data_IF_499154962758
#
_entry.id   IF_499154962758
#
_cell.length_a   1.000
_cell.length_b   1.000
_cell.length_c   1.000
_cell.angle_alpha   90.00
_cell.angle_beta   90.00
_cell.angle_gamma   90.00
#
_symmetry.space_group_name_H-M   'P 1'
#
loop_
_entity.id
_entity.type
_entity.pdbx_description
1 polymer ?
#
# COMPACT_ATOMS: atom_id res chain seq x y z
N UNK A 1 2.25 -8.34 5.70
CA UNK A 1 1.35 -9.02 6.88
C UNK A 1 2.49 -8.93 8.10
N UNK A 2 3.11 -9.74 8.06
CA UNK A 2 3.97 -10.56 9.27
C UNK A 2 4.93 -9.28 10.13
N UNK A 3 5.17 -8.51 9.32
CA UNK A 3 5.99 -7.31 9.70
C UNK A 3 4.75 -6.48 10.73
N UNK A 4 3.22 -6.28 10.37
CA UNK A 4 2.37 -5.76 10.75
C UNK A 4 2.10 -6.84 12.18
N UNK A 5 1.77 -7.32 12.10
CA UNK A 5 1.55 -8.76 12.59
C UNK A 5 2.64 -9.19 14.05
N UNK A 6 4.05 -8.94 13.89
CA UNK A 6 4.87 -8.49 14.96
C UNK A 6 4.67 -7.63 15.67
N UNK A 7 4.36 -6.10 14.99
CA UNK A 7 4.55 -4.75 15.60
C UNK A 7 3.24 -5.18 16.39
N UNK A 8 2.46 -5.45 15.92
CA UNK A 8 0.95 -5.77 16.80
C UNK A 8 1.23 -6.52 17.80
N UNK A 9 1.58 -7.72 17.57
CA UNK A 9 1.94 -8.80 18.93
C UNK A 9 2.63 -7.58 20.02
N UNK A 10 4.07 -7.29 19.49
CA UNK A 10 4.86 -6.55 20.83
C UNK A 10 4.04 -5.37 21.48
N UNK A 11 2.99 -4.61 20.35
CA UNK A 11 2.50 -3.51 20.74
C UNK A 11 1.08 -4.04 21.88
N UNK A 12 0.73 -5.20 21.29
CA UNK A 12 0.09 -5.50 22.37
C UNK A 12 0.69 -6.59 24.17
N UNK A 13 1.56 -7.29 23.70
CA UNK A 13 2.60 -7.66 24.81
C UNK A 13 2.42 -6.27 25.62
N UNK A 14 3.22 -5.44 24.82
CA UNK A 14 3.57 -3.89 25.83
C UNK A 14 2.25 -3.13 26.96
N UNK A 15 0.75 -3.05 26.09
CA UNK A 15 -0.21 -2.58 26.36
C UNK A 15 -0.72 -3.84 27.78
N UNK A 16 -0.34 -4.94 27.34
CA UNK A 16 -0.94 -6.33 28.59
C UNK A 16 0.11 -6.11 29.87
N UNK A 17 1.20 -6.47 29.67
CA UNK A 17 2.22 -6.53 30.35
C UNK A 17 3.06 -5.26 31.07
N UNK A 18 2.96 -4.09 30.39
CA UNK A 18 3.75 -2.89 30.61
C UNK A 18 5.17 -3.27 30.72
N UNK A 19 5.85 -1.81 30.78
CA UNK A 19 7.65 -2.19 30.93
C UNK A 19 8.16 -3.03 32.18
N UNK A 20 7.53 -3.64 32.77
CA UNK A 20 8.28 -4.65 33.81
C UNK A 20 7.97 -6.58 33.52
N UNK A 21 7.91 -6.75 32.21
CA UNK A 21 8.08 -7.84 31.79
C UNK A 21 8.39 -7.67 30.95
N UNK A 22 9.98 -8.13 31.06
CA UNK A 22 11.14 -8.19 30.08
C UNK A 22 11.53 -9.20 29.83
N UNK A 23 11.34 -9.98 28.71
CA UNK A 23 11.68 -11.36 27.95
C UNK A 23 13.33 -10.96 28.51
N UNK A 24 13.34 -12.67 29.09
CA UNK A 24 15.03 -12.57 29.36
C UNK A 24 15.70 -13.25 28.99
N UNK A 25 17.14 -12.72 28.60
CA UNK A 25 18.21 -13.58 27.96
C UNK A 25 18.19 -12.57 26.23
N UNK A 26 18.89 -13.67 25.92
CA UNK A 26 19.34 -13.25 23.92
C UNK A 26 18.13 -13.01 23.50
N UNK A 27 16.94 -13.48 23.70
CA UNK A 27 15.54 -13.67 23.04
C UNK A 27 15.33 -12.11 22.91
N UNK A 28 15.56 -11.14 23.84
CA UNK A 28 15.28 -9.80 23.92
C UNK A 28 16.02 -8.79 23.13
N UNK A 29 17.18 -9.08 23.05
CA UNK A 29 17.79 -8.55 21.79
C UNK A 29 17.34 -8.74 20.47
N UNK A 30 17.19 -10.31 19.97
CA UNK A 30 16.86 -10.44 18.75
C UNK A 30 15.47 -10.11 18.85
N UNK A 31 14.53 -10.08 19.19
CA UNK A 31 13.08 -9.60 19.11
C UNK A 31 13.16 -8.12 18.65
N UNK A 32 14.08 -7.37 19.63
CA UNK A 32 14.63 -5.73 18.94
C UNK A 32 14.66 -5.46 17.86
N UNK A 33 15.91 -6.23 17.52
CA UNK A 33 16.40 -5.91 16.06
C UNK A 33 15.21 -6.57 15.55
N UNK A 34 14.58 -7.62 15.21
CA UNK A 34 13.42 -8.07 14.28
C UNK A 34 12.31 -7.06 14.43
N UNK A 35 11.65 -6.58 15.65
CA UNK A 35 11.06 -5.24 15.52
C UNK A 35 11.31 -4.14 15.07
N UNK A 36 12.74 -3.86 14.69
CA UNK A 36 13.37 -2.60 13.76
C UNK A 36 13.42 -2.72 12.39
N UNK A 37 13.98 -4.27 12.27
CA UNK A 37 13.09 -4.70 10.66
C UNK A 37 12.13 -4.82 10.10
N UNK A 38 11.09 -5.26 11.29
CA UNK A 38 9.76 -5.08 10.50
C UNK A 38 9.25 -3.74 10.52
N UNK A 39 9.94 -2.97 11.64
CA UNK A 39 8.89 -1.64 11.47
C UNK A 39 10.03 -0.95 10.06
N UNK A 40 11.02 -1.15 9.94
CA UNK A 40 11.82 -0.53 8.41
C UNK A 40 10.90 -0.93 7.23
N UNK A 41 10.50 -2.84 7.47
CA UNK A 41 10.05 -2.69 6.32
C UNK A 41 8.60 -2.72 5.52
N UNK A 42 8.04 -2.12 7.20
CA UNK A 42 6.47 -1.76 7.11
C UNK A 42 6.26 -0.25 6.73
N UNK A 43 7.48 0.56 6.88
CA UNK A 43 7.78 1.96 5.89
C UNK A 43 7.86 1.53 4.86
N UNK A 44 9.48 0.78 3.98
CA UNK A 44 9.17 0.61 2.95
C UNK A 44 7.89 0.49 2.10
N UNK A 45 7.17 -0.24 2.52
CA UNK A 45 5.57 -0.89 2.20
C UNK A 45 4.66 0.82 2.02
N UNK A 46 4.73 1.39 2.97
CA UNK A 46 4.11 2.39 3.14
C UNK A 46 4.56 3.87 2.00
N UNK A 47 5.76 3.97 2.15
CA UNK A 47 6.57 4.58 0.94
C UNK A 47 5.97 4.37 -0.22
N UNK A 48 6.92 2.90 -0.27
CA UNK A 48 6.56 2.40 -1.97
C UNK A 48 5.03 3.00 -2.35
N UNK A 49 3.85 2.88 -1.96
CA UNK A 49 2.82 2.69 -2.38
C UNK A 49 2.20 3.69 -2.29
N UNK A 50 2.81 4.55 -1.50
CA UNK A 50 2.60 6.14 -1.95
C UNK A 50 3.23 6.75 -3.11
N UNK A 51 4.26 6.36 -3.70
CA UNK A 51 5.03 6.27 -4.79
C UNK A 51 4.49 6.24 -5.87
N UNK A 52 3.70 4.94 -5.95
CA UNK A 52 3.51 3.90 -7.18
C UNK A 52 2.13 4.00 -7.37
N UNK A 53 1.57 4.98 -6.84
CA UNK A 53 -0.05 5.83 -7.32
C UNK A 53 0.02 6.32 -9.13
N UNK A 54 -1.03 5.61 -9.78
CA UNK A 54 -0.89 6.09 -10.93
C UNK A 54 -1.38 7.71 -11.09
N UNK A 55 -0.52 7.80 -12.13
CA UNK A 55 -0.72 9.34 -12.52
C UNK A 55 -2.18 9.45 -13.18
N UNK A 56 -3.29 8.84 -13.55
CA UNK A 56 -4.63 8.75 -13.90
C UNK A 56 -5.24 8.95 -12.80
N UNK A 57 -5.13 8.36 -11.36
CA UNK A 57 -6.07 8.08 -10.19
C UNK A 57 -6.45 9.98 -10.14
N UNK A 58 -7.69 10.65 -11.06
CA UNK A 58 -7.96 11.91 -10.35
C UNK A 58 -9.37 11.86 -9.18
N UNK A 59 -9.72 10.54 -8.96
CA UNK A 59 -10.63 10.40 -8.41
C UNK A 59 -10.15 9.40 -6.80
N UNK A 60 -10.76 10.16 -5.70
CA UNK A 60 -10.32 9.44 -4.50
C UNK A 60 -10.79 7.94 -4.03
N UNK A 61 -12.02 7.79 -4.97
CA UNK A 61 -11.75 6.28 -5.26
C UNK A 61 -11.30 5.07 -5.61
N UNK A 62 -10.40 5.90 -7.00
CA UNK A 62 -9.29 4.63 -7.29
C UNK A 62 -8.02 4.58 -6.41
N UNK A 63 -7.90 5.86 -5.41
CA UNK A 63 -7.05 5.56 -4.34
C UNK A 63 -7.36 5.06 -3.36
N UNK A 64 -8.60 4.70 -2.75
CA UNK A 64 -9.17 3.96 -2.14
C UNK A 64 -9.09 2.46 -2.59
N UNK A 65 -9.03 2.21 -3.83
CA UNK A 65 -9.67 0.64 -4.18
C UNK A 65 -7.96 0.52 -4.33
N UNK A 66 -6.98 1.41 -4.61
CA UNK A 66 -5.48 1.12 -4.71
C UNK A 66 -4.97 0.78 -3.26
N UNK A 67 -5.25 1.42 -2.07
CA UNK A 67 -4.77 1.31 -1.19
C UNK A 67 -5.23 -0.11 -0.28
N UNK A 68 -6.88 -0.57 -0.97
CA UNK A 68 -7.50 -1.89 -0.28
C UNK A 68 -6.97 -3.09 -1.16
N UNK A 69 -6.43 -3.19 -1.83
CA UNK A 69 -5.48 -4.02 -2.41
C UNK A 69 -4.05 -4.82 -1.62
N UNK A 70 -3.28 -3.75 -1.10
CA UNK A 70 -2.12 -3.20 -0.86
C UNK A 70 -1.68 -3.31 0.39
N UNK A 71 -2.83 -2.47 1.28
CA UNK A 71 -2.44 -2.50 2.97
C UNK A 71 -2.63 -4.04 3.40
N UNK A 72 -1.90 -3.95 5.13
CA UNK A 72 -2.33 -5.10 5.41
C UNK A 72 -4.25 -5.48 5.65
N UNK A 73 -4.36 -6.26 5.59
CA UNK A 73 -6.40 -6.70 5.91
C UNK A 73 -6.40 -6.66 7.32
N UNK A 74 -7.24 -5.70 7.93
CA UNK A 74 -6.97 -6.10 9.79
C UNK A 74 -7.09 -7.75 10.06
N UNK A 75 -7.96 -8.34 9.28
CA UNK A 75 -7.96 -9.82 10.20
C UNK A 75 -7.12 -10.52 9.78
N UNK A 76 -6.42 -10.04 8.84
CA UNK A 76 -4.83 -11.08 8.72
C UNK A 76 -3.66 -10.34 9.80
N UNK A 77 -3.61 -9.55 9.94
CA UNK A 77 -3.08 -8.21 11.01
C UNK A 77 -3.35 -8.91 12.17
N UNK A 78 -4.56 -9.53 12.58
CA UNK A 78 -4.83 -10.16 13.71
C UNK A 78 -4.95 -11.20 13.91
N UNK A 79 -4.42 -12.01 12.89
CA UNK A 79 -4.07 -13.39 12.97
C UNK A 79 -2.52 -13.49 13.06
N UNK A 80 -1.93 -13.04 12.31
CA UNK A 80 -0.46 -12.90 12.11
C UNK A 80 -0.09 -12.43 13.46
N UNK A 81 -0.63 -11.32 14.06
CA UNK A 81 -0.60 -11.00 15.60
C UNK A 81 -0.75 -12.01 16.86
N UNK A 82 -1.71 -12.48 16.75
CA UNK A 82 -1.89 -13.40 16.97
C UNK A 82 -0.34 -14.56 17.32
N UNK A 83 -0.32 -14.79 16.18
CA UNK A 83 0.76 -16.34 16.26
C UNK A 83 2.12 -15.57 16.40
N UNK A 84 2.04 -14.21 16.37
CA UNK A 84 3.70 -13.49 16.93
C UNK A 84 3.69 -13.68 18.70
N UNK A 85 2.02 -13.22 19.07
CA UNK A 85 2.23 -12.97 20.58
C UNK A 85 2.49 -14.51 20.98
N UNK A 86 1.32 -15.76 20.36
CA UNK A 86 2.17 -17.32 20.97
C UNK A 86 3.28 -17.66 20.84
N UNK A 87 3.76 -16.99 19.71
CA UNK A 87 5.48 -17.92 19.58
C UNK A 87 6.53 -17.05 20.39
N UNK A 88 6.08 -15.55 21.03
CA UNK A 88 6.63 -14.98 22.02
C UNK A 88 6.71 -15.57 23.37
N UNK A 89 5.25 -15.91 23.60
CA UNK A 89 4.48 -15.97 25.07
C UNK A 89 5.49 -17.76 24.90
N UNK A 90 5.16 -18.39 23.94
CA UNK A 90 6.26 -20.25 24.28
C UNK A 90 7.22 -20.18 24.35
N UNK A 91 8.00 -19.33 24.16
CA UNK A 91 9.24 -18.69 24.75
C UNK A 91 9.74 -18.35 26.30
N UNK A 92 8.09 -18.25 27.16
CA UNK A 92 8.11 -17.96 28.13
C UNK A 92 7.51 -18.92 29.12
N UNK A 93 7.80 -18.90 30.25
CA UNK A 93 7.32 -19.81 31.49
C UNK A 93 5.95 -19.36 31.79
N UNK A 94 4.74 -20.42 31.51
CA UNK A 94 3.37 -20.38 31.49
C UNK A 94 2.88 -19.59 32.95
N UNK A 95 2.33 -18.36 32.68
CA UNK A 95 1.97 -17.36 34.01
C UNK A 95 0.22 -17.48 33.65
N UNK A 96 -0.55 -17.21 34.50
CA UNK A 96 -2.11 -17.02 34.21
C UNK A 96 -2.20 -16.15 33.54
N UNK A 97 -2.68 -16.31 31.94
CA UNK A 97 -2.66 -14.95 31.40
C UNK A 97 -4.35 -14.53 30.87
N UNK A 98 -4.55 -13.29 31.41
CA UNK A 98 -5.38 -12.82 30.68
C UNK A 98 -6.10 -12.82 29.76
N UNK A 99 -6.34 -13.75 28.89
CA UNK A 99 -6.37 -14.32 27.27
C UNK A 99 -7.30 -13.91 27.10
N UNK A 100 -8.60 -12.79 28.05
CA UNK A 100 -10.04 -11.63 27.27
C UNK A 100 -8.89 -10.53 26.86
N UNK A 101 -8.44 -9.94 27.64
CA UNK A 101 -7.20 -8.50 27.87
C UNK A 101 -6.31 -8.43 26.64
N UNK A 102 -5.58 -9.85 26.36
CA UNK A 102 -4.67 -9.99 24.95
C UNK A 102 -5.30 -10.11 24.21
N UNK A 103 -6.43 -10.68 23.55
CA UNK A 103 -7.05 -10.40 22.74
C UNK A 103 -7.87 -9.18 22.24
N UNK A 104 -8.35 -8.45 22.88
CA UNK A 104 -8.77 -7.31 23.13
C UNK A 104 -7.39 -5.91 22.60
N UNK A 105 -6.00 -6.17 23.22
CA UNK A 105 -5.32 -5.40 22.92
C UNK A 105 -4.37 -5.80 21.78
N UNK A 106 -4.50 -7.00 21.29
CA UNK A 106 -4.41 -7.72 20.00
C UNK A 106 -5.11 -6.53 18.90
N UNK A 107 -6.91 -6.60 18.59
CA UNK A 107 -7.35 -6.20 18.06
C UNK A 107 -7.34 -4.86 17.83
N UNK A 108 -6.91 -4.26 19.35
CA UNK A 108 -7.13 -2.58 19.44
C UNK A 108 -5.59 -2.32 18.60
N UNK A 109 -4.60 -2.86 18.71
CA UNK A 109 -3.46 -1.91 18.18
C UNK A 109 -3.40 -2.46 17.17
N UNK A 110 -3.84 -3.45 16.34
CA UNK A 110 -4.07 -3.88 15.04
C UNK A 110 -4.58 -2.77 14.37
N UNK A 111 -5.92 -2.63 14.67
CA UNK A 111 -6.79 -1.43 14.23
C UNK A 111 -6.05 -0.33 13.88
N UNK A 112 -5.12 0.63 15.26
CA UNK A 112 -4.82 1.65 15.62
C UNK A 112 -3.40 1.26 14.37
N UNK A 113 -2.84 0.71 14.25
CA UNK A 113 -1.79 0.44 13.63
C UNK A 113 -1.83 0.65 11.96
N UNK A 114 -2.52 0.09 11.32
CA UNK A 114 -3.56 -0.52 10.14
C UNK A 114 -4.07 1.20 10.07
N UNK A 115 -4.85 1.75 10.79
CA UNK A 115 -5.29 2.73 10.63
C UNK A 115 -4.28 4.11 10.40
N UNK A 116 -3.15 4.26 11.24
CA UNK A 116 -2.08 4.92 11.32
C UNK A 116 -1.03 4.72 9.75
N UNK A 117 -0.83 3.53 9.27
CA UNK A 117 -0.69 3.28 7.92
C UNK A 117 -1.13 4.04 6.51
N UNK A 118 -2.78 3.51 6.61
CA UNK A 118 -3.71 4.15 5.97
C UNK A 118 -3.79 5.34 5.81
N UNK A 119 -3.66 5.96 6.99
CA UNK A 119 -2.75 7.81 6.79
C UNK A 119 -2.17 8.14 6.35
N UNK A 120 -1.47 7.27 6.75
CA UNK A 120 0.11 8.14 6.15
C UNK A 120 0.38 7.79 4.95
N UNK A 121 -0.18 7.18 4.30
CA UNK A 121 -0.03 6.81 2.77
C UNK A 121 -1.03 8.09 2.12
N UNK A 122 -2.27 8.06 3.11
CA UNK A 122 -2.91 8.93 1.85
C UNK A 122 -2.23 10.69 2.26
N UNK A 123 -1.65 10.86 3.38
CA UNK A 123 -1.00 12.34 3.38
C UNK A 123 0.60 11.95 2.42
N UNK A 124 1.05 11.22 2.58
CA UNK A 124 2.12 11.30 1.69
C UNK A 124 1.53 11.37 0.09
N UNK A 125 0.63 10.71 -0.42
CA UNK A 125 0.11 11.01 -1.70
C UNK A 125 -0.66 11.88 -2.03
N UNK A 126 -1.20 12.75 -0.72
CA UNK A 126 -1.75 14.12 -0.61
C UNK A 126 -0.22 15.18 -0.75
N UNK A 127 0.96 14.93 -0.11
CA UNK A 127 1.98 15.71 -0.19
C UNK A 127 2.83 15.47 -1.72
N UNK A 128 2.72 14.48 -2.26
CA UNK A 128 3.47 14.30 -3.58
C UNK A 128 2.59 14.97 -4.74
N UNK A 129 1.18 14.91 -4.61
CA UNK A 129 0.05 15.69 -5.41
C UNK A 129 0.38 17.39 -5.57
N UNK A 130 0.51 17.67 -4.45
CA UNK A 130 0.70 19.39 -3.99
C UNK A 130 2.14 19.34 -4.59
N UNK A 131 3.37 18.51 -4.50
CA UNK A 131 4.60 18.95 -4.90
C UNK A 131 4.66 18.88 -6.56
N UNK A 132 4.26 17.77 -6.82
CA UNK A 132 3.70 17.78 -8.53
C UNK A 132 3.26 19.30 -9.11
N UNK A 133 1.94 19.74 -8.46
CA UNK A 133 1.23 20.40 -8.82
C UNK A 133 2.09 22.05 -9.00
N UNK A 134 2.79 21.93 -7.72
CA UNK A 134 3.73 23.29 -7.48
C UNK A 134 4.86 23.53 -9.10
N UNK A 135 5.16 22.40 -8.91
CA UNK A 135 6.06 22.08 -10.28
C UNK A 135 5.48 22.25 -11.57
N UNK A 136 4.44 22.13 -11.85
CA UNK A 136 3.84 22.10 -13.05
C UNK A 136 3.09 23.81 -13.34
N UNK A 137 3.31 24.32 -12.25
CA UNK A 137 2.68 26.01 -12.09
C UNK A 137 3.42 26.49 -12.72
N UNK A 138 5.24 26.41 -12.42
CA UNK A 138 6.71 27.02 -12.03
C UNK A 138 7.12 26.54 -13.83
N UNK A 139 6.32 25.81 -14.70
CA UNK A 139 6.49 25.39 -16.04
C UNK A 139 5.60 26.71 -16.58
N UNK A 140 6.11 27.73 -17.86
CA UNK A 140 5.14 28.33 -18.51
C UNK A 140 4.65 27.44 -19.52
N UNK A 141 3.19 27.40 -19.83
CA UNK A 141 2.85 26.55 -20.28
C UNK A 141 3.29 26.43 -22.14
N UNK A 142 3.96 25.21 -21.85
CA UNK A 142 4.14 24.64 -23.72
C UNK A 142 2.92 25.00 -24.57
N UNK A 143 2.68 25.54 -25.58
CA UNK A 143 1.47 25.83 -26.34
C UNK A 143 1.49 24.41 -26.75
N UNK A 144 0.47 23.48 -26.57
CA UNK A 144 0.61 22.18 -27.23
C UNK A 144 -0.37 22.44 -28.31
N UNK A 145 0.30 21.70 -29.40
CA UNK A 145 -0.17 22.10 -30.64
C UNK A 145 -1.95 21.33 -30.61
N UNK A 146 -2.41 22.43 -30.95
CA UNK A 146 -3.68 22.70 -31.21
C UNK A 146 -4.69 21.44 -31.69
N UNK A 147 -5.07 19.82 -31.19
CA UNK A 147 -5.41 18.78 -31.39
C UNK A 147 -6.35 19.22 -32.54
N UNK A 148 -5.69 18.97 -33.89
CA UNK A 148 -7.47 19.46 -34.91
C UNK A 148 -7.82 18.55 -34.34
N UNK A 149 -9.10 18.60 -34.61
CA UNK A 149 -10.32 18.36 -34.08
C UNK A 149 -10.02 17.03 -35.44
N UNK A 150 -10.39 15.41 -34.99
CA UNK A 150 -10.80 14.53 -35.77
C UNK A 150 -12.17 14.81 -36.90
N UNK A 151 -12.04 15.47 -38.10
CA UNK A 151 -12.50 15.74 -38.42
C UNK A 151 -13.37 14.36 -38.64
N UNK A 152 -14.50 14.14 -38.89
CA UNK A 152 -15.47 12.71 -39.36
C UNK A 152 -15.07 12.23 -40.26
N UNK A 153 -14.39 11.34 -41.18
CA UNK A 153 -13.79 10.54 -42.28
C UNK A 153 -15.30 10.34 -42.76
N UNK A 154 -15.52 11.13 -43.27
CA UNK A 154 -16.87 11.16 -44.51
C UNK A 154 -16.69 9.66 -45.28
N UNK A 155 -17.83 8.89 -45.08
CA UNK A 155 -18.19 7.64 -45.32
C UNK A 155 -17.47 7.08 -46.62
N UNK A 156 -17.58 7.79 -47.47
CA UNK A 156 -17.13 7.97 -48.85
C UNK A 156 -15.88 7.98 -49.38
N UNK A 157 -14.86 8.32 -48.17
CA UNK A 157 -13.34 8.10 -48.12
C UNK A 157 -12.82 7.21 -48.41
N UNK A 158 -13.38 6.42 -46.96
CA UNK A 158 -12.76 5.10 -46.76
C UNK A 158 -13.97 4.10 -47.60
N UNK A 159 -14.92 4.28 -48.34
CA UNK A 159 -15.26 3.30 -49.41
C UNK A 159 -14.32 3.65 -50.48
N UNK A 160 -13.80 4.33 -50.99
CA UNK A 160 -13.01 4.80 -52.01
C UNK A 160 -11.39 4.55 -52.00
N UNK A 161 -11.48 4.43 -50.67
CA UNK A 161 -9.50 3.72 -50.32
C UNK A 161 -9.95 2.39 -50.33
N UNK A 162 -10.76 1.75 -49.85
CA UNK A 162 -11.54 0.36 -49.99
C UNK A 162 -11.02 -0.39 -51.53
N UNK A 163 -11.97 0.42 -52.21
CA UNK A 163 -11.16 -0.18 -53.62
C UNK A 163 -9.93 0.10 -55.16
N UNK A 164 -9.39 1.40 -53.96
CA UNK A 164 -7.78 1.36 -54.99
C UNK A 164 -7.14 -0.11 -54.53
N UNK A 165 -7.06 -0.72 -52.96
CA UNK A 165 -6.87 -1.77 -52.38
C UNK A 165 -6.64 -3.20 -53.03
N UNK A 166 -8.23 -3.13 -53.31
CA UNK A 166 -8.49 -4.50 -53.57
C UNK A 166 -8.39 -5.00 -55.35
N UNK A 167 -7.55 -4.31 -56.14
CA UNK A 167 -6.73 -4.86 -57.04
C UNK A 167 -5.94 -5.61 -56.76
N UNK A 168 -5.57 -6.75 -57.59
CA UNK A 168 -4.26 -7.58 -57.15
C UNK A 168 -3.10 -6.86 -57.96
N UNK A 169 -1.77 -6.65 -57.66
CA UNK A 169 -0.78 -6.14 -58.96
C UNK A 169 -0.94 -6.94 -59.87
N UNK A 170 -0.63 -6.04 -60.87
CA UNK A 170 -0.30 -6.67 -62.56
C UNK A 170 0.66 -7.26 -62.28
N UNK A 171 0.74 -8.76 -62.57
CA UNK A 171 2.02 -10.07 -63.04
C UNK A 171 2.49 -9.73 -63.99
N UNK A 172 3.24 -9.04 -64.25
CA UNK A 172 4.49 -8.81 -65.41
C UNK A 172 4.66 -10.04 -65.73
N UNK A 173 4.55 -10.76 -67.33
CA UNK A 173 5.01 -12.42 -68.29
C UNK A 173 6.66 -11.73 -68.10
#
# INVERSE_FOLDING_TARGET
MFAFGLLGAVGAHTVVFGGGHQLGGTLHGELIDLLFAAAGFAALIVISKALCGDRHCADGSAIAASLRSVLPSIPATILTAGSWFAAIESCERTHAMPMLAIALAIVAVCFVLVGVARLAVRALRAARLLFIGVISTQNPPTPRPRRRARQPLRARSVALRRHLFSRPPPVTA
#
